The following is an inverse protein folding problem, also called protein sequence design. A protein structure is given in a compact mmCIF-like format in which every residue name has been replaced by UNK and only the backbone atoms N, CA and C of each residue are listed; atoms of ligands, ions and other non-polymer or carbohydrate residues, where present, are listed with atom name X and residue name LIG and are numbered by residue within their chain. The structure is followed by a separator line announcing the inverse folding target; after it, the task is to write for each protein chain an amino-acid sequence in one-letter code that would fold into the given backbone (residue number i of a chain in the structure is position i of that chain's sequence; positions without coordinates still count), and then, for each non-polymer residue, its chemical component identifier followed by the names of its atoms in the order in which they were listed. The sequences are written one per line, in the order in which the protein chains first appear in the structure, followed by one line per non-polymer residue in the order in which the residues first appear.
data_IF_256135518159
#
_entry.id   IF_256135518159
#
_cell.length_a   1.000
_cell.length_b   1.000
_cell.length_c   1.000
_cell.angle_alpha   90.00
_cell.angle_beta   90.00
_cell.angle_gamma   90.00
#
_symmetry.space_group_name_H-M   'P 1'
#
loop_
_entity.id
_entity.type
_entity.pdbx_description
1 polymer ?
#
# COMPACT_ATOMS: atom_id res chain seq x y z
N UNK A 1 -17.99 5.23 3.76
CA UNK A 1 -17.57 5.10 2.24
C UNK A 1 -17.10 4.03 1.92
N UNK A 2 -17.19 3.40 0.73
CA UNK A 2 -17.14 2.07 0.39
C UNK A 2 -15.56 1.71 0.14
N UNK A 3 -15.23 0.99 0.76
CA UNK A 3 -13.41 0.32 1.32
C UNK A 3 -13.27 0.55 -0.31
N UNK A 4 -13.82 0.43 -1.43
CA UNK A 4 -12.90 0.03 -2.79
C UNK A 4 -12.86 1.73 -3.11
N UNK A 5 -13.00 2.72 -2.80
CA UNK A 5 -12.60 4.13 -2.77
C UNK A 5 -11.70 4.35 -2.57
N UNK A 6 -11.61 3.96 -1.13
CA UNK A 6 -10.32 4.22 0.04
C UNK A 6 -9.14 3.26 -0.74
N UNK A 7 -9.07 1.89 -0.96
CA UNK A 7 -8.17 1.01 -1.89
C UNK A 7 -7.53 1.91 -2.99
N UNK A 8 -8.80 1.92 -4.05
CA UNK A 8 -8.17 3.08 -5.54
C UNK A 8 -7.66 4.45 -4.92
N UNK A 9 -7.78 5.43 -4.15
CA UNK A 9 -7.64 6.28 -3.68
C UNK A 9 -5.94 6.09 -3.41
N UNK A 10 -5.74 5.05 -2.34
CA UNK A 10 -4.60 4.62 -1.60
C UNK A 10 -3.76 4.02 -2.58
N UNK A 11 -4.15 3.52 -3.83
CA UNK A 11 -3.16 2.69 -4.99
C UNK A 11 -2.89 4.06 -5.65
N UNK A 12 -3.73 4.72 -6.06
CA UNK A 12 -3.83 5.94 -6.91
C UNK A 12 -3.12 7.05 -6.67
N UNK A 13 -2.73 7.21 -5.04
CA UNK A 13 -1.12 8.08 -4.71
C UNK A 13 -0.21 7.61 -4.64
N UNK A 14 -0.28 5.82 -4.63
CA UNK A 14 1.16 5.44 -4.78
C UNK A 14 2.05 5.67 -6.21
N UNK A 15 0.70 4.84 -7.26
CA UNK A 15 1.13 4.93 -8.92
C UNK A 15 1.45 6.49 -9.43
N UNK A 16 0.64 7.58 -8.44
CA UNK A 16 1.33 9.16 -9.02
C UNK A 16 2.25 9.67 -8.00
N UNK A 17 2.90 9.15 -7.28
CA UNK A 17 4.09 9.93 -6.45
C UNK A 17 3.32 11.28 -5.57
N UNK A 18 2.28 10.91 -5.51
CA UNK A 18 1.48 11.51 -4.75
C UNK A 18 0.64 11.17 -3.20
N UNK A 19 1.61 11.17 -2.10
CA UNK A 19 1.07 10.32 -1.15
C UNK A 19 -0.18 11.28 -0.15
N UNK A 20 0.14 12.71 -0.60
CA UNK A 20 -0.90 13.68 -0.02
C UNK A 20 -2.33 13.55 -0.54
N UNK A 21 -2.10 13.09 -1.75
CA UNK A 21 -4.56 12.66 -2.21
C UNK A 21 -4.42 11.71 -1.39
N UNK A 22 -3.93 10.47 -0.32
CA UNK A 22 -4.53 10.01 0.19
C UNK A 22 -4.46 10.29 1.49
N UNK A 23 -3.97 11.47 1.93
CA UNK A 23 -3.76 11.88 3.80
C UNK A 23 -5.15 12.02 3.98
N UNK A 24 -6.40 12.58 3.50
CA UNK A 24 -7.50 12.52 4.14
C UNK A 24 -8.26 11.87 4.09
N UNK A 25 -8.08 10.24 3.31
CA UNK A 25 -8.63 9.07 3.49
C UNK A 25 -8.04 8.46 4.75
N UNK A 26 -6.51 8.73 4.91
CA UNK A 26 -6.12 7.93 6.45
C UNK A 26 -6.74 8.28 7.67
N UNK A 27 -6.90 10.03 7.54
CA UNK A 27 -7.37 10.46 8.83
C UNK A 27 -8.43 10.75 9.08
N UNK A 28 -9.50 11.24 8.15
CA UNK A 28 -10.85 11.19 8.13
C UNK A 28 -11.90 10.43 8.35
N UNK A 29 -11.16 9.40 7.20
CA UNK A 29 -12.00 7.78 7.27
C UNK A 29 -11.84 6.92 8.66
N UNK A 30 -13.24 7.12 9.19
CA UNK A 30 -12.98 5.90 10.51
C UNK A 30 -13.26 4.42 9.84
N UNK A 31 -13.57 4.11 8.92
CA UNK A 31 -13.01 3.09 8.79
C UNK A 31 -11.49 2.16 8.34
N UNK A 32 -10.69 3.32 8.45
CA UNK A 32 -9.36 2.84 8.32
C UNK A 32 -8.49 2.77 9.42
N UNK A 33 -7.73 1.55 9.67
CA UNK A 33 -7.23 1.64 10.45
C UNK A 33 -5.68 0.67 10.04
N UNK A 34 -4.75 1.38 10.87
CA UNK A 34 -3.38 0.59 10.72
C UNK A 34 -2.88 -0.31 12.03
N UNK A 35 -2.22 -1.52 11.07
CA UNK A 35 -1.81 -2.33 11.96
C UNK A 35 -0.50 -2.21 12.81
N UNK A 36 0.60 -1.82 11.87
CA UNK A 36 2.11 -1.95 12.52
C UNK A 36 2.38 -0.16 13.26
N UNK A 37 1.83 0.56 12.74
CA UNK A 37 2.22 1.97 13.07
C UNK A 37 0.79 2.80 13.63
N UNK A 38 1.06 3.90 14.00
CA UNK A 38 0.36 5.19 14.18
C UNK A 38 -0.63 5.19 12.56
N UNK A 39 -1.38 6.32 12.24
CA UNK A 39 -1.34 6.76 10.93
C UNK A 39 -0.52 7.70 10.27
N UNK A 40 0.41 8.58 11.70
CA UNK A 40 1.56 9.61 10.61
C UNK A 40 2.40 8.36 10.70
N UNK A 41 2.71 7.65 11.84
CA UNK A 41 4.34 6.73 11.52
C UNK A 41 3.92 6.01 10.23
N UNK A 42 2.63 5.45 9.68
CA UNK A 42 2.24 4.88 8.22
C UNK A 42 2.96 5.57 7.04
N UNK A 43 1.65 6.93 7.42
CA UNK A 43 2.14 8.03 6.18
C UNK A 43 3.48 8.15 5.68
N UNK A 44 4.17 8.66 7.12
CA UNK A 44 5.86 9.30 6.69
C UNK A 44 6.52 7.82 5.93
N UNK A 45 5.97 6.09 6.30
CA UNK A 45 6.73 5.17 5.54
C UNK A 45 6.46 5.12 4.74
N UNK A 46 4.93 5.08 4.42
CA UNK A 46 4.71 5.46 2.75
C UNK A 46 5.36 6.33 1.98
N UNK A 47 5.78 7.50 2.57
CA UNK A 47 6.37 8.91 1.89
C UNK A 47 7.85 8.07 1.49
N UNK A 48 8.37 7.43 2.58
CA UNK A 48 9.64 6.92 2.41
C UNK A 48 10.03 5.67 1.07
N UNK A 49 9.30 4.48 1.22
CA UNK A 49 8.91 3.37 0.03
C UNK A 49 8.72 4.04 -1.10
N UNK A 50 7.80 4.87 -1.17
CA UNK A 50 7.44 5.36 -2.69
C UNK A 50 8.96 6.22 -2.97
N UNK A 51 9.41 7.26 -2.01
CA UNK A 51 10.86 7.52 -2.54
C UNK A 51 11.90 6.77 -2.77
N UNK A 52 11.94 5.60 -2.25
CA UNK A 52 13.06 4.93 -2.21
C UNK A 52 13.16 3.29 -2.85
N UNK A 53 12.08 3.08 -2.84
CA UNK A 53 11.41 1.89 -3.64
C UNK A 53 10.94 1.73 -4.99
N UNK A 54 9.58 2.82 -5.20
CA UNK A 54 9.28 3.03 -6.43
C UNK A 54 9.34 4.11 -7.36
N UNK A 55 9.50 5.20 -6.64
CA UNK A 55 9.71 6.83 -7.67
C UNK A 55 11.40 7.52 -7.50
N UNK A 56 12.16 7.13 -6.23
CA UNK A 56 13.09 7.42 -6.33
C UNK A 56 14.14 6.79 -5.79
N UNK A 57 15.51 6.98 -5.61
CA UNK A 57 16.58 6.43 -4.88
C UNK A 57 17.25 6.07 -5.78
N UNK A 58 18.24 4.91 -5.76
CA UNK A 58 19.18 3.74 -6.41
C UNK A 58 18.54 2.95 -6.77
N UNK A 59 16.80 2.50 -5.99
CA UNK A 59 16.06 0.92 -5.78
C UNK A 59 15.10 2.16 -6.67
N UNK A 60 14.81 3.02 -7.33
CA UNK A 60 13.74 3.03 -7.70
C UNK A 60 13.17 2.28 -9.04
N UNK A 61 11.63 2.14 -9.21
CA UNK A 61 10.92 1.39 -10.21
C UNK A 61 11.56 1.94 -11.52
N UNK A 62 12.01 0.72 -12.40
CA UNK A 62 12.40 1.30 -14.05
C UNK A 62 11.33 0.71 -14.54
N UNK A 63 10.59 2.04 -15.84
CA UNK A 63 9.76 1.98 -16.69
C UNK A 63 8.22 1.39 -15.73
N UNK A 64 7.29 1.39 -16.69
CA UNK A 64 5.62 1.26 -16.34
C UNK A 64 5.61 0.65 -14.59
N UNK A 65 5.15 0.77 -13.68
CA UNK A 65 4.98 0.65 -12.33
C UNK A 65 3.42 0.16 -12.83
N UNK A 66 3.12 -1.92 -12.54
CA UNK A 66 1.75 -2.34 -12.68
C UNK A 66 1.70 -2.83 -11.24
N UNK A 67 0.37 -3.34 -10.87
CA UNK A 67 -0.01 -3.78 -9.59
C UNK A 67 -0.70 -5.11 -10.04
N UNK A 68 -0.37 -6.05 -8.95
CA UNK A 68 -0.77 -7.61 -9.14
C UNK A 68 -1.10 -7.71 -7.53
N UNK A 69 -2.51 -8.07 -7.70
CA UNK A 69 -3.32 -8.90 -5.92
C UNK A 69 -2.40 -10.78 -6.16
N UNK A 70 -1.71 -10.63 -4.79
CA UNK A 70 -1.52 -11.67 -4.66
C UNK A 70 -2.17 -12.02 -3.35
N UNK A 71 -2.20 -13.66 -2.76
CA UNK A 71 -2.34 -13.47 -1.20
C UNK A 71 -1.71 -13.24 -0.51
N UNK A 72 -1.73 -12.90 0.68
CA UNK A 72 -0.58 -12.39 1.48
C UNK A 72 0.54 -12.97 1.69
N UNK A 73 1.90 -12.53 1.86
CA UNK A 73 3.13 -13.52 2.43
C UNK A 73 2.94 -13.59 3.53
N UNK A 74 1.98 -13.46 4.52
CA UNK A 74 1.63 -13.42 6.30
C UNK A 74 0.33 -14.20 5.74
N UNK A 75 -0.34 -15.10 4.75
CA UNK A 75 -1.52 -15.88 5.15
C UNK A 75 -1.58 -17.11 6.37
N UNK A 76 -0.43 -17.45 6.52
CA UNK A 76 -0.24 -18.67 7.20
C UNK A 76 -0.46 -17.87 8.99
N UNK A 77 0.39 -16.47 8.99
CA UNK A 77 -0.21 -15.87 10.22
C UNK A 77 -1.01 -14.88 10.52
N UNK A 78 -1.73 -14.72 9.73
CA UNK A 78 -2.62 -13.48 9.79
C UNK A 78 -4.10 -14.08 8.95
N UNK A 79 -3.95 -15.30 8.16
CA UNK A 79 -5.54 -15.85 7.53
C UNK A 79 -5.80 -14.70 5.96
N UNK A 80 -6.20 -15.88 5.49
CA UNK A 80 -6.63 -15.79 3.94
C UNK A 80 -7.41 -14.01 4.01
N UNK A 81 -8.07 -13.56 4.62
CA UNK A 81 -8.70 -12.54 4.56
C UNK A 81 -8.14 -10.92 3.59
N UNK A 82 -6.46 -10.69 4.15
CA UNK A 82 -5.50 -10.19 3.75
C UNK A 82 -5.08 -10.27 2.71
N UNK A 83 -4.90 -9.17 1.56
CA UNK A 83 -4.71 -9.06 0.29
C UNK A 83 -3.06 -8.56 -0.02
N UNK A 84 -2.33 -8.84 -0.60
CA UNK A 84 -1.02 -7.72 -0.98
C UNK A 84 -1.22 -7.39 -2.21
N UNK A 85 -1.47 -5.99 -2.47
CA UNK A 85 -1.27 -5.24 -3.56
C UNK A 85 0.51 -5.39 -3.86
N UNK A 86 0.92 -5.90 -4.41
CA UNK A 86 2.29 -6.12 -5.09
C UNK A 86 2.79 -4.72 -6.07
N UNK A 87 3.70 -4.05 -5.88
CA UNK A 87 3.79 -3.47 -6.69
C UNK A 87 5.37 -4.05 -7.79
N UNK A 88 4.85 -3.81 -8.67
CA UNK A 88 5.94 -4.10 -9.83
C UNK A 88 6.61 -3.08 -11.14
N UNK A 89 7.57 -3.69 -11.11
CA UNK A 89 8.00 -2.45 -12.65
C UNK A 89 8.52 -3.17 -13.86
N UNK A 90 9.02 -3.24 -14.66
CA UNK A 90 9.12 -3.49 -15.96
C UNK A 90 10.40 -4.66 -15.83
N UNK A 91 11.46 -4.68 -15.38
CA UNK A 91 12.48 -4.90 -15.09
C UNK A 91 13.27 -5.74 -13.94
N UNK A 92 12.62 -5.62 -12.72
CA UNK A 92 12.74 -6.10 -11.55
C UNK A 92 11.87 -7.41 -11.90
N UNK A 93 12.79 -8.75 -11.28
CA UNK A 93 11.60 -9.85 -11.05
C UNK A 93 10.91 -10.01 -9.75
N UNK A 94 11.41 -9.27 -8.77
CA UNK A 94 10.49 -9.04 -7.77
C UNK A 94 10.08 -7.76 -7.63
N UNK A 95 8.66 -8.24 -6.48
CA UNK A 95 8.15 -6.39 -6.51
C UNK A 95 8.96 -5.63 -5.40
N UNK A 96 8.62 -4.53 -5.31
CA UNK A 96 9.19 -3.32 -5.13
C UNK A 96 8.95 -2.92 -3.48
N UNK A 97 7.84 -3.39 -3.28
CA UNK A 97 6.95 -2.88 -2.28
C UNK A 97 5.53 -3.77 -2.19
N UNK A 98 4.88 -4.06 -1.63
CA UNK A 98 3.27 -4.71 -0.97
C UNK A 98 2.83 -3.51 0.12
N UNK A 99 0.80 -3.23 -0.38
CA UNK A 99 0.40 -2.83 1.11
C UNK A 99 -0.29 -4.35 1.36
N UNK A 100 -0.61 -4.49 2.44
CA UNK A 100 -1.15 -5.24 2.75
C UNK A 100 -2.69 -5.05 2.90
N UNK A 101 -3.76 -5.26 2.75
CA UNK A 101 -5.08 -5.44 3.03
C UNK A 101 -6.10 -5.98 3.49
N UNK A 102 -6.50 -5.66 4.74
CA UNK A 102 -8.03 -6.15 5.21
C UNK A 102 -8.93 -5.69 4.69
N UNK A 103 -10.11 -6.23 4.07
CA UNK A 103 -10.97 -6.25 3.97
C UNK A 103 -12.59 -6.30 4.71
N UNK A 104 -12.77 -5.73 5.82
CA UNK A 104 -13.85 -6.30 6.08
C UNK A 104 -15.30 -5.05 5.78
N UNK A 105 -16.32 -5.83 6.52
CA UNK A 105 -17.77 -5.17 6.05
C UNK A 105 -17.95 -3.77 6.51
N UNK A 106 -17.59 -3.01 7.35
CA UNK A 106 -17.07 -1.87 7.70
C UNK A 106 -15.87 -0.96 8.14
N UNK A 107 -14.48 -2.01 7.73
CA UNK A 107 -13.51 -1.98 7.90
C UNK A 107 -12.21 -2.09 7.13
N UNK A 108 -11.20 -0.98 6.53
CA UNK A 108 -9.71 -1.78 6.21
C UNK A 108 -9.00 -1.41 7.14
N UNK A 109 -8.04 -2.36 7.16
CA UNK A 109 -7.07 -2.74 7.71
C UNK A 109 -5.64 -2.43 6.89
N UNK A 110 -5.25 -1.54 7.10
CA UNK A 110 -3.78 -1.26 5.91
C UNK A 110 -2.72 -1.59 6.93
N UNK A 111 -1.09 -2.29 5.95
CA UNK A 111 -0.19 -2.32 6.40
C UNK A 111 0.84 -2.43 5.32
N UNK A 112 2.10 -1.89 5.53
CA UNK A 112 3.01 -1.27 4.09
C UNK A 112 4.07 -1.98 4.51
N UNK A 113 5.09 -2.85 3.78
CA UNK A 113 6.44 -3.65 3.63
C UNK A 113 6.94 -2.96 2.57
N UNK A 114 8.53 -3.42 2.59
CA UNK A 114 9.46 -3.14 1.49
C UNK A 114 9.11 -4.95 0.98
N UNK A 115 10.63 -4.72 0.19
CA UNK A 115 10.49 -6.03 -0.42
C UNK A 115 12.50 -5.96 -0.82
#
# INVERSE_FOLDING_TARGET
MKNQKIIQKLLDACITNKPSKFLPYLYFCRNVEIKSFSKWGYYRYLIYLLNTQLHGGEHKAVGKISIVVEPSPLEKLRGPAEKAYCFYDEVHTHMRMYILIEEQPNKIILDLFPF
#
